data_IF_258775531131
#
_entry.id   IF_258775531131
#
_cell.length_a   1.000
_cell.length_b   1.000
_cell.length_c   1.000
_cell.angle_alpha   90.00
_cell.angle_beta   90.00
_cell.angle_gamma   90.00
#
_symmetry.space_group_name_H-M   'P 1'
#
loop_
_entity.id
_entity.type
_entity.pdbx_description
1 polymer ?
#
# COMPACT_ATOMS: atom_id res chain seq x y z
N UNK A 1 54.73 42.38 -1.64
CA UNK A 1 53.72 41.42 -2.92
C UNK A 1 52.36 40.81 -2.02
N UNK A 2 51.34 40.78 -2.05
CA UNK A 2 49.99 39.74 -1.20
C UNK A 2 49.76 39.19 -2.35
N UNK A 3 49.71 37.72 -2.16
CA UNK A 3 49.20 36.78 -3.04
C UNK A 3 47.45 36.25 -2.90
N UNK A 4 46.83 36.53 -3.58
CA UNK A 4 45.74 36.53 -3.09
C UNK A 4 45.16 34.98 -3.77
N UNK A 5 45.21 33.84 -2.72
CA UNK A 5 45.33 32.62 -3.04
C UNK A 5 43.27 32.83 -2.96
N UNK A 6 42.85 32.46 -3.84
CA UNK A 6 41.50 31.90 -4.18
C UNK A 6 41.20 30.93 -3.30
N UNK A 7 40.63 30.71 -2.32
CA UNK A 7 40.38 29.24 -1.83
C UNK A 7 39.34 28.56 -2.19
N UNK A 8 39.71 27.31 -2.79
CA UNK A 8 38.56 26.27 -3.74
C UNK A 8 37.46 26.47 -3.04
N UNK A 9 36.51 26.58 -3.85
CA UNK A 9 34.77 26.36 -3.62
C UNK A 9 34.83 25.14 -2.54
N UNK A 10 33.99 25.58 -1.27
CA UNK A 10 33.47 24.51 -0.57
C UNK A 10 32.98 23.57 -1.12
N UNK A 11 33.19 22.18 -1.06
CA UNK A 11 33.07 20.93 -1.48
C UNK A 11 31.04 20.78 -1.13
N UNK A 12 30.57 21.11 -2.44
CA UNK A 12 29.09 20.50 -1.70
C UNK A 12 28.99 19.21 -2.06
N UNK A 13 28.01 18.83 -0.99
CA UNK A 13 27.92 17.66 -0.75
C UNK A 13 27.38 17.11 -1.77
N UNK A 14 27.99 15.67 -2.48
CA UNK A 14 27.22 15.13 -3.15
C UNK A 14 25.60 14.41 -2.74
N UNK A 15 24.44 15.22 -2.97
CA UNK A 15 23.37 14.58 -2.26
C UNK A 15 23.18 13.05 -3.16
N UNK A 16 23.17 11.93 -1.75
CA UNK A 16 23.09 10.84 -2.26
C UNK A 16 22.37 10.59 -4.52
N UNK A 17 22.70 9.71 -4.92
CA UNK A 17 21.95 9.45 -5.75
C UNK A 17 20.83 8.63 -5.45
N UNK A 18 19.92 9.29 -4.92
CA UNK A 18 18.37 8.68 -4.91
C UNK A 18 18.12 8.11 -6.10
N UNK A 19 18.02 6.70 -6.43
CA UNK A 19 17.31 6.42 -7.78
C UNK A 19 15.72 6.09 -6.59
N UNK A 20 14.89 6.89 -7.70
CA UNK A 20 13.72 7.16 -6.96
C UNK A 20 12.90 5.56 -7.29
N UNK A 21 13.16 4.69 -8.15
CA UNK A 21 12.77 3.68 -8.17
C UNK A 21 13.17 2.81 -7.14
N UNK A 22 14.49 2.69 -6.32
CA UNK A 22 14.85 2.06 -4.70
C UNK A 22 13.74 2.39 -3.86
N UNK A 23 12.87 4.09 -3.85
CA UNK A 23 12.01 4.49 -3.25
C UNK A 23 10.50 3.98 -3.74
N UNK A 24 10.05 3.49 -5.15
CA UNK A 24 9.23 3.57 -5.23
C UNK A 24 9.05 1.68 -5.27
N UNK A 25 8.80 1.04 -3.95
CA UNK A 25 8.35 -0.37 -3.39
C UNK A 25 8.94 -0.41 -1.98
N UNK A 26 9.59 0.92 -1.24
CA UNK A 26 10.05 0.83 -0.12
C UNK A 26 7.91 1.13 0.51
N UNK A 27 7.68 2.10 -0.23
CA UNK A 27 6.29 2.77 -0.32
C UNK A 27 5.61 1.93 -1.33
N UNK A 28 5.06 0.76 -1.30
CA UNK A 28 4.79 0.34 -2.41
C UNK A 28 2.98 0.05 -1.97
N UNK A 29 2.55 1.40 -1.99
CA UNK A 29 1.18 2.13 -1.34
C UNK A 29 1.11 3.30 -1.92
N UNK A 30 1.32 4.47 -2.34
CA UNK A 30 1.07 5.46 -3.04
C UNK A 30 1.25 5.52 -4.10
N UNK A 31 0.36 5.22 -5.27
CA UNK A 31 0.17 5.12 -6.91
C UNK A 31 0.52 6.32 -7.36
N UNK A 32 1.73 6.04 -8.00
CA UNK A 32 2.51 7.73 -8.97
C UNK A 32 1.02 8.05 -10.13
N UNK A 33 -0.11 7.22 -10.65
CA UNK A 33 -1.27 7.61 -10.81
C UNK A 33 -2.21 7.89 -10.46
N UNK A 34 -3.53 7.00 -10.97
CA UNK A 34 -5.06 6.31 -10.40
C UNK A 34 -4.53 5.26 -9.84
N UNK A 35 -5.38 5.32 -8.69
CA UNK A 35 -4.91 3.99 -7.99
C UNK A 35 -5.54 2.69 -8.88
N UNK A 36 -5.34 2.10 -8.58
CA UNK A 36 -6.20 0.42 -9.61
C UNK A 36 -7.26 0.14 -9.04
N UNK A 37 -8.03 -0.39 -9.82
CA UNK A 37 -9.57 -0.93 -9.00
C UNK A 37 -9.46 -1.94 -8.90
N UNK A 38 -10.15 -2.62 -7.67
CA UNK A 38 -10.04 -3.49 -7.07
C UNK A 38 -11.23 -4.39 -7.75
N UNK A 39 -11.09 -5.58 -7.71
CA UNK A 39 -11.73 -6.41 -8.69
C UNK A 39 -12.10 -7.90 -8.09
N UNK A 40 -11.50 -8.04 -6.49
CA UNK A 40 -12.12 -8.79 -5.41
C UNK A 40 -11.10 -8.10 -4.16
N UNK A 41 -12.05 -8.10 -3.02
CA UNK A 41 -11.08 -7.92 -1.70
C UNK A 41 -10.00 -8.92 -1.17
N UNK A 42 -10.16 -10.17 -1.65
CA UNK A 42 -9.39 -11.22 -0.79
C UNK A 42 -8.27 -11.45 -1.99
N UNK A 43 -7.80 -10.58 -3.20
CA UNK A 43 -7.02 -10.86 -3.96
C UNK A 43 -6.49 -9.45 -4.35
N UNK A 44 -6.63 -8.44 -3.54
CA UNK A 44 -6.08 -7.17 -3.59
C UNK A 44 -4.73 -6.99 -3.67
N UNK A 45 -4.50 -5.88 -4.60
CA UNK A 45 -2.79 -5.38 -4.11
C UNK A 45 -2.64 -5.18 -2.70
N UNK A 46 -0.87 -5.86 -2.83
CA UNK A 46 -0.27 -5.10 -1.30
C UNK A 46 -0.27 -3.61 -1.62
N UNK A 47 -0.77 -2.72 -0.62
CA UNK A 47 -0.66 -1.42 -1.11
C UNK A 47 -2.00 -1.02 -1.02
N UNK A 48 -2.56 0.27 -1.56
CA UNK A 48 -3.78 1.18 -2.17
C UNK A 48 -4.40 0.76 -3.52
N UNK A 49 -5.70 0.61 -2.89
CA UNK A 49 -6.23 1.04 -4.66
C UNK A 49 -7.47 1.08 -3.95
N UNK A 50 -8.23 1.74 -4.81
CA UNK A 50 -9.59 2.27 -4.97
C UNK A 50 -10.89 1.01 -5.29
N UNK A 51 -12.28 1.32 -4.96
CA UNK A 51 -13.09 0.66 -4.96
C UNK A 51 -14.44 1.62 -5.71
N UNK A 52 -14.57 1.65 -7.13
CA UNK A 52 -15.69 2.00 -7.40
C UNK A 52 -17.02 1.17 -7.90
N UNK A 53 -16.95 -0.09 -7.69
CA UNK A 53 -18.19 -1.19 -7.60
C UNK A 53 -17.91 -2.00 -6.89
N UNK A 54 -19.66 -2.58 -7.04
CA UNK A 54 -19.55 -3.25 -5.73
C UNK A 54 -19.08 -4.93 -6.16
N UNK A 55 -17.57 -5.04 -6.13
CA UNK A 55 -17.02 -6.53 -5.94
C UNK A 55 -16.61 -7.07 -5.10
N UNK A 56 -16.56 -8.26 -5.27
CA UNK A 56 -16.57 -9.64 -4.33
C UNK A 56 -15.99 -9.18 -3.22
N UNK A 57 -16.14 -9.88 -1.92
CA UNK A 57 -15.61 -9.63 -0.55
C UNK A 57 -15.45 -8.42 -0.10
N UNK A 58 -16.15 -7.59 -0.34
CA UNK A 58 -16.35 -5.98 0.10
C UNK A 58 -16.59 -6.21 1.32
N UNK A 59 -16.78 -5.50 2.19
CA UNK A 59 -17.19 -4.99 3.64
C UNK A 59 -18.81 -5.17 3.65
N UNK A 60 -19.14 -4.14 2.71
CA UNK A 60 -20.80 -3.87 2.44
C UNK A 60 -20.93 -3.68 0.95
N UNK A 61 -22.01 -4.62 0.26
CA UNK A 61 -22.61 -4.50 -0.42
C UNK A 61 -22.96 -3.49 -0.70
N UNK A 62 -23.62 -3.12 -0.43
CA UNK A 62 -24.48 -1.72 -0.66
C UNK A 62 -23.96 -0.25 -0.19
N UNK A 63 -22.39 -0.40 -0.32
CA UNK A 63 -21.68 1.02 -0.51
C UNK A 63 -20.36 0.15 -0.44
N UNK A 64 -20.05 0.00 -1.93
CA UNK A 64 -18.62 -0.68 -1.91
C UNK A 64 -17.54 0.66 -2.36
N UNK A 65 -18.04 1.66 -2.04
CA UNK A 65 -17.22 3.10 -2.99
C UNK A 65 -15.96 3.84 -1.65
N UNK A 66 -15.22 3.54 -2.24
CA UNK A 66 -14.03 4.09 -1.23
C UNK A 66 -12.63 3.74 -1.71
N UNK A 67 -11.40 3.50 -0.62
CA UNK A 67 -9.88 2.67 -0.93
C UNK A 67 -9.69 1.69 -0.01
N UNK A 68 -8.79 0.37 -0.53
CA UNK A 68 -8.49 -0.16 0.66
C UNK A 68 -7.40 -0.26 0.23
N UNK A 69 -6.41 -0.73 1.61
CA UNK A 69 -5.02 -0.65 1.63
C UNK A 69 -4.77 -1.99 2.60
N UNK A 70 -3.87 -2.44 1.78
CA UNK A 70 -3.62 -3.50 1.84
C UNK A 70 -2.42 -3.88 2.26
N UNK A 71 -2.33 -5.06 3.78
CA UNK A 71 -0.83 -4.74 3.85
C UNK A 71 -0.38 -5.99 4.22
N UNK A 72 0.87 -6.98 3.80
CA UNK A 72 1.07 -8.39 4.16
C UNK A 72 2.16 -8.00 4.99
N UNK A 73 3.05 -9.40 5.67
CA UNK A 73 4.19 -9.65 6.14
C UNK A 73 5.14 -10.29 5.44
N UNK A 74 4.70 -10.81 3.99
CA UNK A 74 5.41 -11.29 2.52
C UNK A 74 5.92 -9.78 1.84
N UNK A 75 5.54 -8.76 2.74
CA UNK A 75 5.70 -7.39 1.86
C UNK A 75 5.10 -7.09 0.18
N UNK A 76 5.67 -6.83 -0.82
CA UNK A 76 5.16 -5.77 -2.05
C UNK A 76 5.63 -6.64 -3.21
N UNK A 77 6.80 -8.01 -2.86
CA UNK A 77 7.97 -8.66 -3.68
C UNK A 77 8.94 -7.69 -4.41
N UNK A 78 9.62 -8.25 -4.99
CA UNK A 78 10.88 -7.83 -5.80
C UNK A 78 10.57 -6.80 -6.51
N UNK A 79 9.11 -6.62 -7.50
CA UNK A 79 8.98 -5.93 -8.18
C UNK A 79 8.03 -4.27 -7.83
N UNK A 80 7.60 -4.35 -6.22
CA UNK A 80 7.25 -3.24 -5.42
C UNK A 80 5.63 -3.75 -5.74
N UNK A 81 5.09 -4.42 -6.80
CA UNK A 81 3.81 -5.17 -6.75
C UNK A 81 3.64 -6.40 -6.74
N UNK A 82 2.92 -6.25 -5.60
CA UNK A 82 2.10 -8.02 -5.09
C UNK A 82 0.94 -8.02 -5.03
N UNK A 83 -0.05 -8.97 -5.49
CA UNK A 83 -1.37 -9.24 -4.77
C UNK A 83 -1.44 -10.15 -4.21
N UNK A 84 -2.70 -10.24 -3.13
CA UNK A 84 -2.86 -11.28 -2.12
C UNK A 84 -3.02 -12.50 -3.33
N UNK A 85 -2.30 -13.63 -2.60
CA UNK A 85 -2.84 -15.25 -3.29
C UNK A 85 -4.07 -15.50 -3.19
N UNK A 86 -5.05 -15.88 -3.91
CA UNK A 86 -6.24 -16.89 -3.31
C UNK A 86 -6.14 -17.26 -2.01
N UNK A 87 -4.77 -18.43 -2.05
CA UNK A 87 -4.57 -18.79 -0.34
C UNK A 87 -3.25 -18.19 -0.16
N UNK A 88 -3.10 -17.78 1.07
CA UNK A 88 -2.44 -17.60 1.69
C UNK A 88 -0.89 -17.76 1.98
N UNK A 89 0.02 -17.72 1.91
CA UNK A 89 1.30 -18.38 1.61
C UNK A 89 1.65 -18.34 3.52
N UNK A 90 2.32 -19.71 3.71
CA UNK A 90 2.98 -20.20 4.44
C UNK A 90 3.82 -19.07 5.84
N UNK A 91 3.20 -19.08 7.00
CA UNK A 91 4.11 -17.51 7.43
C UNK A 91 3.40 -16.28 7.43
N UNK A 92 2.46 -16.25 6.33
CA UNK A 92 1.66 -14.94 5.57
C UNK A 92 0.67 -14.13 7.07
N UNK A 93 0.75 -13.32 7.40
CA UNK A 93 -0.12 -12.74 7.94
C UNK A 93 -0.38 -11.14 7.52
N UNK A 94 -1.54 -11.06 7.11
CA UNK A 94 -2.11 -9.37 6.04
C UNK A 94 -3.46 -8.92 6.59
N UNK A 95 -3.12 -7.88 7.00
CA UNK A 95 -4.62 -6.58 6.93
C UNK A 95 -4.80 -5.51 5.57
N UNK A 96 -6.58 -5.47 6.28
CA UNK A 96 -6.87 -4.78 5.34
C UNK A 96 -7.75 -3.73 5.74
N UNK A 97 -7.20 -2.65 5.84
CA UNK A 97 -8.35 -1.27 5.73
C UNK A 97 -9.20 -0.79 4.53
N UNK A 98 -10.28 -0.43 5.14
CA UNK A 98 -10.81 -0.12 3.71
C UNK A 98 -11.94 0.88 4.22
N UNK A 99 -11.34 2.20 3.75
CA UNK A 99 -12.32 3.87 4.16
C UNK A 99 -13.19 4.08 2.90
N UNK A 100 -14.56 3.71 3.65
CA UNK A 100 -15.63 4.61 2.51
C UNK A 100 -15.68 5.78 2.52
N UNK A 101 -16.07 6.50 1.31
CA UNK A 101 -16.64 7.80 0.92
C UNK A 101 -17.93 8.53 1.75
N UNK A 102 -18.10 7.62 2.89
CA UNK A 102 -19.08 7.65 4.09
C UNK A 102 -18.55 8.44 5.34
N UNK A 103 -17.12 7.67 5.69
CA UNK A 103 -16.38 8.15 6.61
C UNK A 103 -16.55 7.16 7.43
N UNK A 104 -16.93 5.93 6.80
CA UNK A 104 -16.85 4.25 8.02
C UNK A 104 -15.37 3.78 7.66
N UNK A 105 -14.46 3.19 8.82
CA UNK A 105 -13.41 2.89 8.55
C UNK A 105 -13.88 1.22 8.77
N UNK A 106 -14.00 0.37 8.17
CA UNK A 106 -13.89 -1.49 8.27
C UNK A 106 -11.98 -1.92 8.24
N UNK A 107 -11.55 -2.99 8.89
CA UNK A 107 -10.65 -3.41 8.92
C UNK A 107 -10.93 -5.29 9.30
N UNK A 108 -9.78 -6.03 8.37
CA UNK A 108 -9.44 -6.97 8.40
C UNK A 108 -8.77 -7.78 8.99
N UNK A 109 -8.08 -8.78 9.28
CA UNK A 109 -6.64 -9.38 9.66
C UNK A 109 -7.18 -11.16 8.82
N UNK A 110 -6.01 -11.72 7.80
CA UNK A 110 -6.04 -12.72 7.35
C UNK A 110 -4.75 -13.02 7.62
N UNK A 111 -4.90 -15.07 7.95
CA UNK A 111 -3.46 -15.52 8.58
C UNK A 111 -3.70 -16.99 7.40
N UNK A 112 -2.39 -17.21 7.18
CA UNK A 112 -2.36 -18.05 6.03
C UNK A 112 -3.01 -19.68 6.90
N UNK A 113 -3.23 -19.81 7.94
CA UNK A 113 -4.05 -20.96 8.53
C UNK A 113 -5.18 -20.60 8.31
N UNK A 114 -6.19 -19.61 8.68
CA UNK A 114 -7.35 -19.82 8.71
C UNK A 114 -7.92 -19.20 7.61
N UNK A 115 -7.35 -18.14 6.77
CA UNK A 115 -7.54 -17.05 5.62
C UNK A 115 -8.27 -16.02 5.85
N UNK A 116 -9.14 -15.05 5.32
CA UNK A 116 -9.85 -13.82 5.69
C UNK A 116 -10.06 -14.14 6.97
N UNK A 117 -10.35 -13.51 8.40
CA UNK A 117 -11.54 -13.19 8.99
C UNK A 117 -12.45 -12.00 8.48
N UNK A 118 -13.44 -12.58 9.04
CA UNK A 118 -14.79 -11.45 9.02
C UNK A 118 -14.23 -9.76 9.10
N UNK A 119 -15.22 -8.64 8.17
CA UNK A 119 -14.98 -7.60 8.19
C UNK A 119 -15.19 -7.06 9.30
N UNK A 120 -14.54 -6.28 10.19
CA UNK A 120 -15.04 -5.68 11.41
C UNK A 120 -15.06 -3.85 11.07
N UNK A 121 -16.43 -3.27 11.67
CA UNK A 121 -16.53 -2.15 11.53
C UNK A 121 -15.54 -1.42 12.95
N UNK A 122 -14.89 -0.24 12.51
CA UNK A 122 -14.06 0.05 13.33
C UNK A 122 -14.47 1.79 13.82
N UNK A 123 -15.67 2.39 12.94
CA UNK A 123 -15.81 3.44 13.25
C UNK A 123 -16.57 4.11 12.32
N UNK A 124 -17.84 4.36 12.65
CA UNK A 124 -19.50 5.04 12.35
C UNK A 124 -18.90 6.91 12.22
N UNK A 125 -19.76 7.05 11.14
CA UNK A 125 -20.41 8.63 11.63
C UNK A 125 -21.13 8.75 12.09
#
# INVERSE_FOLDING_TARGET
MTIYIKSPPPAVPKLPDIDPLMIAGLFGSLPAGPMEEVTDFNTALMGFMRSTDNVPNVPSKNWPWGMVWTISTKGTGPTGKRYIPATFEQGEVTHQFFYTTQGALFSRGGIWLTGWGEWQQRWTK
#
